data_IF_082111832979
#
_entry.id   IF_082111832979
#
_cell.length_a   1.000
_cell.length_b   1.000
_cell.length_c   1.000
_cell.angle_alpha   90.00
_cell.angle_beta   90.00
_cell.angle_gamma   90.00
#
_symmetry.space_group_name_H-M   'P 1'
#
loop_
_entity.id
_entity.type
_entity.pdbx_description
1 polymer ?
#
# COMPACT_ATOMS: atom_id res chain seq x y z
N UNK A 1 32.38 6.32 -5.65
CA UNK A 1 31.94 4.93 -4.87
C UNK A 1 31.23 5.99 -3.86
N UNK A 2 29.45 5.62 -3.61
CA UNK A 2 29.00 5.98 -2.42
C UNK A 2 28.70 5.19 -1.40
N UNK A 3 28.74 5.51 -0.23
CA UNK A 3 28.04 4.26 0.91
C UNK A 3 26.69 4.33 0.69
N UNK A 4 26.16 3.54 1.03
CA UNK A 4 24.58 3.09 0.92
C UNK A 4 24.03 2.45 1.62
N UNK A 5 23.21 2.93 2.75
CA UNK A 5 22.55 2.15 3.77
C UNK A 5 21.44 1.24 3.01
N UNK A 6 21.41 -0.04 3.24
CA UNK A 6 20.56 -0.94 3.10
C UNK A 6 19.95 -2.29 3.88
N UNK A 7 18.37 -1.90 3.62
CA UNK A 7 17.80 -2.77 4.83
C UNK A 7 17.56 -4.03 3.65
N UNK A 8 17.93 -5.14 4.37
CA UNK A 8 17.64 -6.23 3.82
C UNK A 8 16.86 -7.19 4.82
N UNK A 9 16.37 -8.50 4.12
CA UNK A 9 14.82 -9.34 4.92
C UNK A 9 15.54 -10.46 5.67
N UNK A 10 15.90 -9.38 6.78
CA UNK A 10 16.62 -10.57 7.84
C UNK A 10 16.23 -9.90 9.24
N UNK A 11 16.29 -11.17 10.09
CA UNK A 11 15.76 -10.45 11.12
C UNK A 11 16.53 -9.93 12.36
N UNK A 12 17.14 -8.72 12.00
CA UNK A 12 18.13 -8.04 12.53
C UNK A 12 17.72 -6.84 12.31
N UNK A 13 17.63 -6.03 13.17
CA UNK A 13 17.35 -4.34 13.73
C UNK A 13 18.18 -3.92 12.66
N UNK A 14 19.35 -4.08 12.94
CA UNK A 14 20.47 -3.33 11.96
C UNK A 14 19.90 -3.27 10.29
N UNK A 15 20.95 -1.94 9.71
CA UNK A 15 20.91 -1.42 8.70
C UNK A 15 22.28 -1.67 7.76
N UNK A 16 22.49 -2.05 6.78
CA UNK A 16 23.53 -2.39 5.96
C UNK A 16 24.14 -1.59 5.28
N UNK A 17 25.79 -1.24 5.46
CA UNK A 17 26.46 -0.38 4.52
C UNK A 17 27.17 -0.97 3.39
N UNK A 18 26.32 -0.28 2.24
CA UNK A 18 27.70 -1.09 0.76
C UNK A 18 28.22 0.13 0.41
N UNK A 19 29.02 0.18 -0.89
CA UNK A 19 29.62 0.73 -1.60
C UNK A 19 28.48 0.71 -2.54
N UNK A 20 28.12 1.43 -3.44
CA UNK A 20 27.33 1.62 -5.24
C UNK A 20 28.41 2.33 -5.56
N UNK A 21 28.64 2.20 -7.06
CA UNK A 21 29.48 2.57 -8.09
C UNK A 21 28.46 3.52 -8.68
N UNK A 22 26.77 2.94 -8.91
CA UNK A 22 26.06 3.70 -9.53
C UNK A 22 24.97 4.56 -8.79
N UNK A 23 24.73 5.74 -9.60
CA UNK A 23 23.82 6.40 -8.87
C UNK A 23 22.47 5.63 -8.77
N UNK A 24 21.84 5.49 -7.16
CA UNK A 24 20.67 4.84 -7.02
C UNK A 24 20.22 5.96 -5.92
N UNK A 25 18.94 5.58 -6.21
CA UNK A 25 17.54 6.66 -5.65
C UNK A 25 17.19 5.60 -4.39
N UNK A 26 16.87 6.81 -3.30
CA UNK A 26 16.45 6.39 -2.01
C UNK A 26 14.96 5.83 -2.21
N UNK A 27 14.67 4.11 -1.75
CA UNK A 27 13.48 3.43 -2.10
C UNK A 27 13.53 2.60 -2.78
N UNK A 28 15.19 2.50 -3.88
CA UNK A 28 14.84 1.60 -4.90
C UNK A 28 15.49 0.13 -4.48
N UNK A 29 15.42 -1.08 -5.13
CA UNK A 29 15.94 -2.12 -4.43
C UNK A 29 17.13 -2.40 -5.36
N UNK A 30 17.33 -2.92 -4.54
CA UNK A 30 19.24 -3.48 -4.95
C UNK A 30 20.07 -4.58 -4.23
N UNK A 31 20.68 -5.64 -5.29
CA UNK A 31 21.18 -7.08 -4.85
C UNK A 31 22.28 -6.66 -4.06
N UNK A 32 22.16 -7.24 -3.09
CA UNK A 32 23.80 -7.32 -2.28
C UNK A 32 23.98 -8.07 -1.55
N UNK A 33 25.19 -9.19 -1.44
CA UNK A 33 25.64 -9.71 -0.72
C UNK A 33 25.79 -9.56 0.59
N UNK A 34 25.06 -11.11 1.33
CA UNK A 34 24.80 -10.98 2.73
C UNK A 34 25.28 -12.23 2.76
N UNK A 35 26.27 -12.78 3.87
CA UNK A 35 26.69 -13.83 3.94
C UNK A 35 27.04 -14.64 2.85
N UNK A 36 26.63 -16.01 2.34
CA UNK A 36 27.56 -16.50 0.77
C UNK A 36 25.68 -16.32 0.44
N UNK A 37 24.83 -16.16 0.70
CA UNK A 37 24.18 -15.21 -0.46
C UNK A 37 23.59 -13.90 -1.09
N UNK A 38 22.84 -13.85 -2.27
CA UNK A 38 23.04 -12.53 -2.61
C UNK A 38 21.02 -12.25 -2.13
N UNK A 39 21.00 -11.35 -1.82
CA UNK A 39 19.62 -11.25 -0.74
C UNK A 39 19.23 -9.44 -2.25
N UNK A 40 17.89 -9.39 -2.39
CA UNK A 40 17.11 -7.88 -2.47
C UNK A 40 17.32 -7.28 -1.21
N UNK A 41 17.30 -6.14 -1.17
CA UNK A 41 17.55 -4.34 -0.17
C UNK A 41 17.08 -3.78 -0.63
N UNK A 42 16.74 -3.03 0.43
CA UNK A 42 15.96 -1.66 -0.26
C UNK A 42 17.17 -0.52 0.48
N UNK A 43 16.77 0.35 -0.40
CA UNK A 43 18.18 1.64 -0.01
C UNK A 43 17.29 2.78 1.12
N UNK A 44 17.86 2.92 2.44
CA UNK A 44 17.37 3.48 3.03
C UNK A 44 17.66 4.81 3.37
N UNK A 45 19.60 5.26 3.17
CA UNK A 45 19.88 6.96 2.94
C UNK A 45 21.44 6.67 2.11
N UNK A 46 21.85 7.46 2.14
CA UNK A 46 23.41 7.65 1.84
C UNK A 46 24.28 8.13 2.69
N UNK A 47 25.23 7.85 3.06
CA UNK A 47 26.02 8.20 3.89
C UNK A 47 27.36 8.54 3.75
N UNK A 48 28.65 9.67 4.12
CA UNK A 48 29.97 9.95 3.35
C UNK A 48 31.00 9.05 4.67
N UNK A 49 30.41 8.84 5.43
CA UNK A 49 30.79 7.41 6.15
C UNK A 49 30.29 6.25 6.93
N UNK A 50 31.14 4.85 7.36
CA UNK A 50 30.77 4.22 7.57
C UNK A 50 31.55 3.63 8.93
N UNK A 51 30.54 3.01 9.87
CA UNK A 51 31.25 2.53 10.88
C UNK A 51 32.05 1.38 10.59
N UNK A 52 31.99 0.52 9.85
CA UNK A 52 32.91 -0.75 9.27
C UNK A 52 34.26 -0.05 8.54
N UNK A 53 34.94 -0.81 8.71
CA UNK A 53 36.23 -0.66 8.22
C UNK A 53 36.25 -1.41 6.50
N UNK A 54 35.68 -2.20 6.12
CA UNK A 54 35.45 -3.08 5.19
C UNK A 54 34.00 -3.12 4.87
N UNK A 55 33.86 -2.38 3.17
CA UNK A 55 32.60 -2.68 3.05
C UNK A 55 32.25 -3.54 1.61
N UNK A 56 31.21 -4.57 1.73
CA UNK A 56 30.91 -4.89 0.33
C UNK A 56 30.47 -4.45 -0.77
N UNK A 57 30.29 -4.46 -2.09
CA UNK A 57 30.20 -3.62 -3.08
C UNK A 57 28.13 -4.26 -3.35
N UNK A 58 27.66 -3.23 -3.68
CA UNK A 58 26.28 -3.69 -4.39
C UNK A 58 26.27 -4.42 -5.69
N UNK A 59 25.56 -5.72 -5.86
CA UNK A 59 26.29 -6.05 -6.79
C UNK A 59 25.16 -5.99 -8.20
N UNK A 60 24.29 -5.18 -7.91
CA UNK A 60 22.86 -4.95 -9.09
C UNK A 60 22.20 -3.61 -8.43
N UNK A 61 21.71 -2.68 -9.00
CA UNK A 61 20.71 -1.66 -8.91
C UNK A 61 19.40 -2.42 -10.46
N UNK A 62 18.48 -2.57 -9.24
CA UNK A 62 17.46 -3.67 -9.81
C UNK A 62 16.62 -2.34 -10.51
N UNK A 63 16.35 -1.41 -9.90
CA UNK A 63 15.12 -0.11 -10.32
C UNK A 63 15.88 0.88 -10.50
N UNK A 64 15.25 1.03 -12.13
CA UNK A 64 15.84 2.44 -12.45
C UNK A 64 15.07 3.50 -11.71
N UNK A 65 13.92 3.58 -11.51
CA UNK A 65 12.66 3.90 -10.94
C UNK A 65 12.44 3.75 -9.83
N UNK A 66 12.12 4.89 -8.85
CA UNK A 66 12.11 4.34 -7.14
C UNK A 66 10.88 3.66 -6.79
N UNK A 67 10.95 2.18 -6.19
CA UNK A 67 10.35 1.78 -6.02
C UNK A 67 9.15 1.78 -5.34
N UNK A 68 9.83 2.52 -3.66
CA UNK A 68 9.56 3.25 -2.46
C UNK A 68 9.44 4.76 -2.56
N UNK A 69 8.66 5.42 -2.51
CA UNK A 69 8.39 6.79 -2.44
C UNK A 69 8.44 7.03 -0.94
N UNK A 70 9.40 8.07 -0.55
CA UNK A 70 9.99 8.86 0.69
C UNK A 70 8.77 8.89 1.61
N UNK A 71 7.48 9.17 1.33
CA UNK A 71 6.33 8.99 2.21
C UNK A 71 6.12 7.37 2.71
N UNK A 72 5.89 6.81 1.95
CA UNK A 72 5.65 4.87 2.02
C UNK A 72 7.06 4.45 2.82
N UNK A 73 8.07 5.08 2.54
CA UNK A 73 9.69 4.82 3.74
C UNK A 73 9.70 5.08 4.80
N UNK A 74 8.62 6.52 4.82
CA UNK A 74 8.14 6.79 6.30
C UNK A 74 7.77 6.23 6.79
N UNK A 75 6.48 5.73 6.32
CA UNK A 75 5.34 5.23 7.02
C UNK A 75 5.74 3.61 7.47
N UNK A 76 6.37 2.94 7.04
CA UNK A 76 7.12 1.55 6.80
C UNK A 76 7.83 2.26 7.96
N UNK A 77 8.88 2.81 8.03
CA UNK A 77 9.93 2.99 9.02
C UNK A 77 9.14 3.44 10.70
N UNK A 78 8.29 3.99 10.53
CA UNK A 78 7.72 4.65 11.98
C UNK A 78 6.68 2.82 11.99
N UNK A 79 5.87 2.81 11.13
CA UNK A 79 5.96 1.27 11.38
C UNK A 79 6.26 0.16 11.98
N UNK A 80 7.75 -0.20 11.58
CA UNK A 80 8.75 -0.77 12.25
C UNK A 80 8.80 -0.42 13.62
N UNK A 81 9.52 0.64 14.04
CA UNK A 81 9.47 1.33 15.12
C UNK A 81 8.71 1.00 16.17
N UNK A 82 7.06 1.33 15.96
CA UNK A 82 6.12 1.53 16.49
C UNK A 82 5.70 -0.21 17.14
N UNK A 83 5.79 -1.07 15.81
CA UNK A 83 5.89 -2.47 16.25
C UNK A 83 6.95 -3.49 16.09
N UNK A 84 7.98 -2.75 17.19
CA UNK A 84 9.23 -3.11 17.29
C UNK A 84 10.14 -3.97 16.62
N UNK A 85 9.75 -4.09 15.61
CA UNK A 85 9.67 -5.17 14.21
C UNK A 85 11.50 -4.58 13.57
N UNK A 86 11.90 -5.87 12.92
CA UNK A 86 13.10 -5.06 11.80
C UNK A 86 12.75 -4.80 10.69
N UNK A 87 13.51 -3.19 10.39
CA UNK A 87 12.96 -2.26 9.14
C UNK A 87 13.04 -3.46 7.95
N UNK A 88 13.90 -4.41 7.94
CA UNK A 88 14.06 -5.34 6.76
C UNK A 88 13.10 -6.15 6.16
N UNK A 89 12.37 -6.86 7.22
CA UNK A 89 11.19 -7.82 7.44
C UNK A 89 10.08 -6.60 6.92
N UNK A 90 10.08 -5.18 7.56
CA UNK A 90 8.55 -4.33 6.83
C UNK A 90 8.20 -4.76 5.47
N UNK A 91 9.68 -3.55 5.32
CA UNK A 91 9.79 -3.16 3.96
C UNK A 91 9.48 -4.82 3.07
N UNK A 92 9.94 -5.46 3.47
CA UNK A 92 9.98 -7.25 2.39
C UNK A 92 8.48 -7.46 2.64
N UNK A 93 8.01 -7.17 3.73
CA UNK A 93 6.27 -7.71 3.89
C UNK A 93 5.55 -6.49 2.97
N UNK A 94 5.91 -5.40 2.92
CA UNK A 94 5.36 -4.50 2.51
C UNK A 94 5.13 -4.40 0.57
N UNK A 95 6.27 -5.02 0.31
CA UNK A 95 6.67 -5.44 -1.52
C UNK A 95 5.59 -6.99 -1.73
N UNK A 96 5.41 -6.82 -3.14
CA UNK A 96 5.04 -8.16 -3.72
C UNK A 96 5.95 -9.05 -3.81
N UNK A 97 5.77 -10.56 -3.71
CA UNK A 97 6.82 -11.40 -3.78
C UNK A 97 7.27 -11.42 -4.98
N UNK A 98 7.13 -11.25 -6.27
CA UNK A 98 7.87 -10.85 -7.14
C UNK A 98 8.94 -9.95 -7.30
N UNK A 99 7.88 -8.26 -6.86
CA UNK A 99 8.91 -8.02 -6.28
C UNK A 99 10.11 -7.77 -4.88
N UNK A 100 10.27 -8.43 -4.39
CA UNK A 100 10.61 -9.09 -3.23
C UNK A 100 11.71 -9.77 -3.94
N UNK A 101 11.42 -10.27 -4.80
CA UNK A 101 12.28 -11.87 -5.64
C UNK A 101 13.42 -10.94 -6.44
N UNK A 102 13.59 -9.75 -6.41
CA UNK A 102 14.35 -8.88 -7.60
C UNK A 102 13.96 -8.92 -9.15
N UNK A 103 12.99 -9.69 -9.53
CA UNK A 103 11.80 -9.32 -10.66
C UNK A 103 11.85 -7.71 -11.32
N UNK A 104 11.24 -7.35 -12.44
CA UNK A 104 11.32 -5.98 -12.65
C UNK A 104 10.25 -5.69 -12.73
N UNK A 105 9.89 -4.37 -11.96
CA UNK A 105 8.56 -3.13 -11.06
C UNK A 105 7.53 -3.46 -13.02
N UNK A 106 7.21 -4.13 -13.79
CA UNK A 106 6.66 -3.80 -14.76
C UNK A 106 5.39 -4.45 -14.66
N UNK A 107 3.80 -4.06 -15.14
CA UNK A 107 2.62 -4.23 -15.33
C UNK A 107 2.80 -5.38 -16.57
N UNK A 108 2.53 -6.74 -16.07
CA UNK A 108 2.08 -7.26 -16.74
C UNK A 108 0.81 -7.52 -18.22
N UNK A 109 -0.44 -6.97 -16.72
CA UNK A 109 -1.64 -7.31 -17.32
C UNK A 109 -2.79 -6.56 -16.48
N UNK A 110 -2.47 -4.85 -17.37
CA UNK A 110 -3.13 -4.00 -16.88
C UNK A 110 -4.53 -4.04 -15.93
N UNK A 111 -5.76 -5.09 -16.44
CA UNK A 111 -7.25 -5.02 -15.92
C UNK A 111 -7.56 -4.45 -17.23
N UNK A 112 -8.86 -4.12 -16.52
CA UNK A 112 -9.80 -3.55 -17.53
C UNK A 112 -10.09 -1.82 -16.69
N UNK A 113 -10.47 -1.13 -17.61
CA UNK A 113 -11.12 -0.50 -17.05
C UNK A 113 -12.70 0.33 -17.23
N UNK A 114 -13.07 1.14 -16.13
CA UNK A 114 -14.30 0.84 -16.54
C UNK A 114 -14.95 2.43 -16.39
N UNK A 115 -14.97 2.43 -18.37
CA UNK A 115 -15.85 3.63 -18.56
C UNK A 115 -17.57 4.29 -18.06
N UNK A 116 -18.02 3.16 -18.37
CA UNK A 116 -19.44 3.61 -17.63
C UNK A 116 -19.54 3.36 -16.49
N UNK A 117 -20.09 4.40 -15.38
CA UNK A 117 -20.72 3.97 -14.50
C UNK A 117 -22.37 4.03 -14.65
N UNK A 118 -22.96 3.13 -13.83
CA UNK A 118 -24.24 2.57 -13.03
C UNK A 118 -24.74 3.84 -12.56
N UNK A 119 -25.78 4.44 -12.43
CA UNK A 119 -26.58 5.36 -11.64
C UNK A 119 -27.00 4.29 -9.95
N UNK A 120 -27.03 5.24 -9.00
CA UNK A 120 -27.12 4.26 -7.81
C UNK A 120 -28.70 3.64 -7.95
N UNK A 121 -29.17 4.25 -8.64
CA UNK A 121 -30.83 3.81 -8.77
C UNK A 121 -31.54 3.90 -7.29
N UNK A 122 -30.62 3.94 -6.35
CA UNK A 122 -31.17 4.37 -4.78
C UNK A 122 -31.26 5.94 -4.41
N UNK A 123 -32.33 6.56 -4.04
CA UNK A 123 -32.19 8.04 -3.25
C UNK A 123 -31.44 7.34 -1.78
N UNK A 124 -30.45 8.30 -1.72
CA UNK A 124 -30.05 8.85 -0.42
C UNK A 124 -30.93 8.90 0.94
N UNK A 125 -30.95 8.33 1.83
CA UNK A 125 -31.34 8.96 2.83
C UNK A 125 -30.90 10.31 3.61
N UNK A 126 -31.17 10.79 4.52
CA UNK A 126 -30.62 12.70 4.77
C UNK A 126 -29.77 11.84 5.68
N UNK A 127 -30.04 11.26 6.44
CA UNK A 127 -28.79 10.88 7.12
C UNK A 127 -27.33 10.26 6.21
N UNK A 128 -27.58 9.42 5.72
CA UNK A 128 -26.88 8.96 4.52
C UNK A 128 -25.85 10.62 3.96
N UNK A 129 -26.99 11.20 3.75
CA UNK A 129 -26.06 12.51 2.69
C UNK A 129 -25.47 13.28 4.06
N UNK A 130 -26.03 13.50 4.85
CA UNK A 130 -25.41 14.48 6.30
C UNK A 130 -24.18 13.88 6.45
N UNK A 131 -23.84 12.40 6.30
CA UNK A 131 -22.35 11.69 6.14
C UNK A 131 -21.04 11.96 5.51
N UNK A 132 -21.78 11.85 4.13
CA UNK A 132 -20.98 12.34 2.76
C UNK A 132 -20.72 13.82 2.99
N UNK A 133 -21.30 14.68 3.25
CA UNK A 133 -21.38 15.76 2.96
C UNK A 133 -20.19 16.30 4.35
N UNK A 134 -20.49 15.79 5.99
CA UNK A 134 -19.09 15.89 6.46
C UNK A 134 -17.93 15.64 6.20
N UNK A 135 -18.14 13.84 5.41
CA UNK A 135 -16.78 13.37 5.15
C UNK A 135 -16.14 14.43 3.70
N UNK A 136 -16.40 14.78 3.23
CA UNK A 136 -16.65 15.62 2.09
C UNK A 136 -15.87 17.29 2.62
N UNK A 137 -16.50 17.78 3.56
CA UNK A 137 -16.05 19.34 3.76
C UNK A 137 -15.10 18.93 4.38
N UNK A 138 -14.35 18.13 5.28
CA UNK A 138 -13.46 18.03 6.26
C UNK A 138 -12.16 17.19 5.29
N UNK A 139 -12.22 16.85 3.80
CA UNK A 139 -11.26 16.07 2.92
C UNK A 139 -10.30 17.12 2.86
N UNK A 140 -9.92 18.27 3.10
CA UNK A 140 -8.64 18.95 3.00
C UNK A 140 -7.60 18.79 3.96
N UNK A 141 -8.01 17.81 5.01
CA UNK A 141 -6.86 18.00 6.06
C UNK A 141 -7.47 16.21 6.80
N UNK A 142 -6.75 15.77 7.52
CA UNK A 142 -6.90 14.55 7.89
C UNK A 142 -7.87 14.41 8.86
N UNK A 143 -8.88 13.84 9.08
CA UNK A 143 -10.38 13.71 9.67
C UNK A 143 -10.21 12.32 10.01
N UNK A 144 -10.65 11.99 11.27
CA UNK A 144 -11.01 10.02 11.41
C UNK A 144 -12.64 10.79 11.65
N UNK A 145 -13.21 9.81 11.21
CA UNK A 145 -15.12 9.66 10.88
C UNK A 145 -15.58 7.85 11.55
N UNK A 146 -16.35 8.12 12.11
CA UNK A 146 -17.11 6.59 12.45
C UNK A 146 -18.47 6.62 12.07
N UNK A 147 -18.90 5.52 10.56
CA UNK A 147 -19.65 5.62 10.57
C UNK A 147 -20.59 4.26 11.04
N UNK A 148 -21.11 4.47 12.04
CA UNK A 148 -22.05 3.92 12.69
C UNK A 148 -23.49 3.77 12.44
N UNK A 149 -23.53 2.02 11.61
CA UNK A 149 -25.16 1.79 10.95
C UNK A 149 -24.81 0.47 11.08
N UNK A 150 -26.58 -0.08 11.76
CA UNK A 150 -26.95 -1.38 11.27
C UNK A 150 -26.41 -2.19 9.89
N UNK A 151 -26.36 -3.40 10.27
CA UNK A 151 -25.96 -4.17 8.44
C UNK A 151 -27.21 -4.02 7.53
N UNK A 152 -27.02 -3.44 6.39
CA UNK A 152 -28.45 -2.99 5.50
C UNK A 152 -28.51 -1.61 5.45
N UNK A 153 -28.19 -1.33 6.15
CA UNK A 153 -28.16 0.08 6.36
C UNK A 153 -27.57 1.32 5.04
N UNK A 154 -27.23 0.78 4.30
CA UNK A 154 -26.29 1.65 3.01
C UNK A 154 -24.93 1.69 3.44
N UNK A 155 -24.27 1.42 4.08
CA UNK A 155 -22.81 2.02 4.75
C UNK A 155 -22.21 2.23 3.17
N UNK A 156 -22.44 0.94 2.58
CA UNK A 156 -21.67 0.67 0.94
C UNK A 156 -22.44 1.64 0.14
N UNK A 157 -23.38 2.14 0.19
CA UNK A 157 -23.59 3.42 -0.97
C UNK A 157 -23.06 4.71 -0.19
N UNK A 158 -22.70 5.31 1.23
CA UNK A 158 -22.39 6.38 1.40
C UNK A 158 -20.62 6.03 0.80
N UNK A 159 -19.85 5.14 1.11
CA UNK A 159 -18.10 4.73 0.78
C UNK A 159 -18.30 4.83 -0.82
N UNK A 160 -19.00 4.67 -1.68
CA UNK A 160 -19.22 4.49 -2.78
C UNK A 160 -19.50 6.31 -3.34
N UNK A 161 -20.50 7.23 -2.96
CA UNK A 161 -20.69 8.90 -3.03
C UNK A 161 -19.97 9.27 -2.97
N UNK A 162 -19.01 8.80 -1.93
CA UNK A 162 -17.63 9.90 -0.75
C UNK A 162 -16.89 9.11 -1.57
N UNK A 163 -16.27 7.97 -2.21
CA UNK A 163 -15.50 7.73 -3.15
C UNK A 163 -15.49 8.76 -4.61
N UNK A 164 -16.82 8.14 -5.15
CA UNK A 164 -16.90 9.21 -6.54
C UNK A 164 -16.55 10.98 -6.46
N UNK A 165 -17.03 11.20 -5.18
CA UNK A 165 -16.68 12.80 -5.13
C UNK A 165 -14.99 13.15 -4.95
N UNK A 166 -14.42 12.29 -3.96
CA UNK A 166 -12.67 12.41 -3.93
C UNK A 166 -12.10 11.64 -5.17
N UNK A 167 -12.20 11.16 -6.62
CA UNK A 167 -12.30 10.69 -7.43
C UNK A 167 -12.03 11.94 -8.45
N UNK A 168 -13.60 12.69 -8.10
CA UNK A 168 -13.00 13.91 -9.53
C UNK A 168 -12.62 15.21 -8.74
N UNK A 169 -11.56 15.10 -7.47
CA UNK A 169 -10.69 15.46 -7.13
C UNK A 169 -9.66 15.35 -7.55
N UNK A 170 -9.20 14.06 -8.10
CA UNK A 170 -8.28 13.67 -8.66
C UNK A 170 -7.45 12.27 -7.35
N UNK A 171 -8.07 12.34 -6.37
CA UNK A 171 -7.27 11.00 -4.90
C UNK A 171 -8.10 9.96 -5.55
N UNK A 172 -7.00 9.31 -4.98
CA UNK A 172 -7.58 7.53 -4.91
C UNK A 172 -7.49 7.35 -3.62
N UNK A 173 -8.77 6.39 -3.66
CA UNK A 173 -9.27 5.71 -2.37
C UNK A 173 -8.64 4.09 -1.89
N UNK A 174 -7.86 3.87 -0.57
CA UNK A 174 -7.79 2.52 0.29
C UNK A 174 -9.55 2.36 0.49
N UNK A 175 -9.98 1.23 0.13
CA UNK A 175 -11.33 0.35 0.90
C UNK A 175 -10.41 -0.47 1.59
N UNK A 176 -10.21 -0.82 3.19
CA UNK A 176 -9.52 -2.34 3.54
C UNK A 176 -11.55 -3.21 3.96
N UNK A 177 -11.13 -4.09 3.92
CA UNK A 177 -12.40 -5.07 4.50
C UNK A 177 -11.67 -6.37 5.08
N UNK A 178 -12.46 -7.00 5.76
CA UNK A 178 -12.49 -8.07 6.49
C UNK A 178 -11.80 -9.75 5.45
N UNK A 179 -11.14 -10.65 5.21
CA UNK A 179 -11.27 -11.34 4.22
C UNK A 179 -12.72 -12.33 3.93
N UNK A 180 -13.26 -12.58 4.64
CA UNK A 180 -14.63 -12.96 4.27
C UNK A 180 -15.53 -11.59 3.77
N UNK A 181 -15.44 -10.49 3.44
CA UNK A 181 -16.00 -9.38 3.19
C UNK A 181 -15.23 -8.88 1.94
N UNK A 182 -14.44 -9.25 1.30
CA UNK A 182 -14.19 -8.99 -0.03
C UNK A 182 -14.27 -10.07 -1.15
N UNK A 183 -15.89 -9.87 -1.59
CA UNK A 183 -16.28 -11.08 -2.77
C UNK A 183 -16.63 -10.50 -3.89
N UNK A 184 -16.65 -11.39 -4.78
CA UNK A 184 -16.67 -10.64 -6.27
C UNK A 184 -17.95 -9.62 -6.08
N UNK A 185 -19.23 -9.80 -5.68
CA UNK A 185 -20.22 -8.71 -5.12
C UNK A 185 -19.71 -7.72 -4.98
N UNK A 186 -18.86 -7.48 -4.40
CA UNK A 186 -17.75 -6.00 -3.37
C UNK A 186 -17.66 -5.67 -4.59
N UNK A 187 -16.47 -6.06 -5.33
CA UNK A 187 -15.43 -5.59 -5.60
C UNK A 187 -16.48 -4.93 -7.38
N UNK A 188 -17.26 -5.85 -7.79
CA UNK A 188 -18.32 -5.72 -8.72
C UNK A 188 -19.12 -4.74 -8.62
N UNK A 189 -19.63 -3.97 -7.00
CA UNK A 189 -20.53 -2.75 -6.64
C UNK A 189 -19.56 -2.12 -7.25
N UNK A 190 -18.23 -1.79 -6.85
CA UNK A 190 -17.18 -0.40 -6.70
C UNK A 190 -16.93 -0.44 -8.52
N UNK A 191 -17.20 -1.79 -9.29
CA UNK A 191 -16.10 -1.80 -10.47
C UNK A 191 -17.46 -0.86 -11.76
N UNK A 192 -18.76 -0.89 -10.98
CA UNK A 192 -20.01 -0.66 -11.65
C UNK A 192 -20.29 0.79 -11.61
N UNK A 193 -19.69 1.35 -10.11
CA UNK A 193 -20.27 2.55 -10.02
C UNK A 193 -18.78 3.61 -10.20
N UNK A 194 -17.66 3.17 -9.88
CA UNK A 194 -16.43 4.14 -10.23
C UNK A 194 -15.79 3.88 -11.80
N UNK A 195 -15.84 5.38 -11.90
CA UNK A 195 -15.33 5.58 -13.24
C UNK A 195 -13.74 5.66 -13.18
N UNK A 196 -13.28 4.72 -14.03
CA UNK A 196 -11.83 4.29 -14.03
C UNK A 196 -11.58 2.55 -13.84
N UNK A 197 -9.95 2.55 -13.08
CA UNK A 197 -9.83 1.09 -12.54
C UNK A 197 -9.73 0.85 -10.87
N UNK A 198 -10.41 -0.47 -10.57
CA UNK A 198 -10.58 -0.81 -9.39
C UNK A 198 -9.78 -1.96 -9.49
N UNK A 199 -9.03 -2.03 -8.38
CA UNK A 199 -7.76 -3.21 -7.89
C UNK A 199 -8.13 -3.82 -7.07
N UNK A 200 -7.98 -5.28 -6.79
CA UNK A 200 -8.18 -6.28 -5.57
C UNK A 200 -7.39 -6.36 -4.88
N UNK A 201 -6.71 -6.33 -3.70
CA UNK A 201 -5.20 -6.71 -3.21
C UNK A 201 -5.79 -7.74 -2.03
N UNK A 202 -5.75 -8.95 -2.28
CA UNK A 202 -5.98 -10.14 -1.19
C UNK A 202 -4.92 -11.79 -1.18
N UNK A 203 -4.88 -12.29 -0.51
CA UNK A 203 -4.13 -13.64 0.04
C UNK A 203 -4.56 -14.44 -1.55
N UNK A 204 -5.32 -14.61 -1.86
CA UNK A 204 -5.90 -15.49 -2.98
C UNK A 204 -5.64 -15.18 -4.63
N UNK A 205 -5.08 -14.13 -4.52
CA UNK A 205 -4.10 -13.09 -6.03
C UNK A 205 -2.92 -14.01 -6.17
N UNK A 206 -2.72 -14.63 -7.68
CA UNK A 206 -1.02 -14.93 -7.91
C UNK A 206 -0.38 -13.79 -7.62
N UNK A 207 1.13 -13.82 -7.79
CA UNK A 207 2.28 -13.26 -7.61
C UNK A 207 2.39 -11.99 -8.59
N UNK A 208 1.96 -12.60 -9.96
CA UNK A 208 1.77 -11.48 -10.94
C UNK A 208 0.31 -10.47 -10.69
N UNK A 209 -0.22 -10.88 -10.17
CA UNK A 209 -1.77 -10.01 -10.19
C UNK A 209 -1.43 -9.34 -9.02
N UNK A 210 -0.69 -9.74 -7.70
CA UNK A 210 -0.40 -8.68 -6.57
C UNK A 210 0.71 -7.86 -7.19
N UNK A 211 2.00 -7.81 -8.20
CA UNK A 211 2.28 -7.07 -8.54
C UNK A 211 1.77 -5.79 -9.33
N UNK A 212 1.09 -6.43 -10.11
CA UNK A 212 0.08 -5.74 -11.38
C UNK A 212 -1.19 -4.16 -10.40
N UNK A 213 -1.74 -5.35 -9.38
CA UNK A 213 -2.10 -4.08 -8.76
C UNK A 213 -1.49 -3.34 -7.87
N UNK A 214 -0.58 -3.39 -7.14
CA UNK A 214 0.57 -2.88 -6.25
C UNK A 214 1.46 -1.82 -7.51
N UNK A 215 1.87 -2.15 -8.69
CA UNK A 215 1.74 -1.01 -9.58
C UNK A 215 0.87 0.08 -10.12
N UNK A 216 -0.01 -0.69 -10.00
CA UNK A 216 -1.03 0.32 -10.42
C UNK A 216 -1.58 1.45 -9.61
N UNK A 217 -1.71 0.80 -8.71
CA UNK A 217 -2.00 2.04 -7.42
C UNK A 217 -0.78 2.51 -7.48
N UNK A 218 0.21 2.68 -7.39
CA UNK A 218 1.77 3.17 -7.33
C UNK A 218 1.74 4.59 -8.44
N UNK A 219 1.30 3.92 -9.51
CA UNK A 219 1.57 5.04 -10.96
C UNK A 219 0.01 5.59 -10.70
N UNK A 220 -0.98 5.58 -9.86
CA UNK A 220 -2.06 6.41 -9.91
C UNK A 220 -3.32 5.73 -10.58
N UNK A 221 -2.94 4.56 -11.70
CA UNK A 221 -3.45 3.83 -12.65
C UNK A 221 -4.99 3.48 -11.78
N UNK A 222 -4.51 2.99 -10.78
CA UNK A 222 -5.48 2.84 -9.96
C UNK A 222 -6.47 3.50 -9.16
N UNK A 223 -7.84 3.40 -9.36
CA UNK A 223 -8.65 4.50 -8.70
C UNK A 223 -9.02 4.26 -7.05
N UNK A 224 -9.22 3.17 -7.18
CA UNK A 224 -9.86 2.50 -6.01
C UNK A 224 -8.91 0.70 -5.87
N UNK A 225 -8.30 0.71 -4.72
CA UNK A 225 -7.84 0.16 -4.18
C UNK A 225 -8.91 -0.91 -3.00
N UNK A 226 -9.40 -2.12 -3.99
CA UNK A 226 -9.71 -3.17 -2.74
C UNK A 226 -8.80 -3.73 -1.70
N UNK A 227 -9.26 -4.18 -0.89
CA UNK A 227 -8.06 -5.22 0.15
C UNK A 227 -8.50 -5.42 1.44
N UNK A 228 -7.92 -6.77 1.60
CA UNK A 228 -7.59 -7.39 2.74
C UNK A 228 -6.63 -6.63 3.89
N UNK A 229 -6.35 -6.64 4.42
CA UNK A 229 -5.13 -6.05 6.08
C UNK A 229 -3.63 -5.97 5.02
N UNK A 230 -3.55 -6.60 4.47
CA UNK A 230 -2.07 -6.33 3.60
C UNK A 230 -2.12 -5.52 2.65
N UNK A 231 -3.08 -4.77 2.07
CA UNK A 231 -3.72 -3.54 1.10
C UNK A 231 -3.31 -2.47 1.87
N UNK A 232 -3.12 -2.44 3.15
CA UNK A 232 -2.29 -1.21 3.86
C UNK A 232 -0.78 -0.52 3.32
N UNK A 233 -0.12 -1.30 2.86
CA UNK A 233 0.94 -0.99 2.29
C UNK A 233 1.33 -1.02 0.91
N UNK A 234 -0.11 -0.81 0.51
CA UNK A 234 -0.23 -0.31 -1.23
C UNK A 234 0.60 1.55 -1.11
N UNK A 235 1.27 1.17 -2.52
CA UNK A 235 2.05 2.88 -2.52
C UNK A 235 0.93 3.37 -3.05
N UNK A 236 -0.07 4.20 -2.79
CA UNK A 236 -1.35 5.70 -3.33
C UNK A 236 -0.82 6.65 -3.00
N UNK A 237 -0.28 7.64 -3.97
CA UNK A 237 0.38 8.77 -4.30
C UNK A 237 -0.32 9.67 -3.76
N UNK A 238 -1.76 9.88 -4.17
CA UNK A 238 -2.52 11.02 -4.43
C UNK A 238 -3.93 10.14 -3.49
N UNK A 239 -3.16 9.16 -2.77
CA UNK A 239 -4.39 8.79 -1.06
C UNK A 239 -5.44 10.45 -1.38
N UNK A 240 -6.16 9.90 -0.92
CA UNK A 240 -7.75 10.93 -0.26
C UNK A 240 -8.44 10.41 0.88
N UNK A 241 -8.27 8.78 0.85
CA UNK A 241 -9.48 8.70 1.95
C UNK A 241 -9.43 7.01 2.05
N UNK A 242 -9.06 6.65 3.27
CA UNK A 242 -8.96 5.13 3.78
C UNK A 242 -10.28 4.80 4.54
N UNK A 243 -10.97 3.82 3.73
CA UNK A 243 -12.24 3.46 4.40
C UNK A 243 -11.81 1.75 5.13
N UNK A 244 -12.32 1.60 6.23
CA UNK A 244 -12.08 0.19 6.98
C UNK A 244 -13.41 0.15 7.30
N UNK A 245 -13.78 -0.74 6.50
CA UNK A 245 -15.24 -1.50 6.79
C UNK A 245 -15.08 -2.68 8.05
N UNK A 246 -16.34 -2.67 8.52
CA UNK A 246 -16.55 -3.62 9.92
C UNK A 246 -14.57 -3.79 10.83
N UNK A 247 -14.57 -2.58 10.89
CA UNK A 247 -13.43 -1.90 11.36
C UNK A 247 -13.34 -2.85 13.04
N UNK A 248 -14.04 -3.31 13.39
CA UNK A 248 -14.19 -4.05 14.94
C UNK A 248 -13.93 -5.47 14.25
N UNK A 249 -13.43 -6.26 13.54
CA UNK A 249 -12.82 -7.65 12.97
C UNK A 249 -11.60 -7.86 12.93
N UNK A 250 -11.43 -8.75 13.55
CA UNK A 250 -10.11 -9.61 14.47
C UNK A 250 -9.11 -9.66 12.73
N UNK A 251 -9.64 -9.63 11.87
CA UNK A 251 -8.55 -10.14 10.82
C UNK A 251 -7.64 -9.34 10.01
N UNK A 252 -8.15 -7.46 10.93
CA UNK A 252 -6.94 -6.75 10.36
C UNK A 252 -5.96 -6.76 11.34
N UNK A 253 -5.68 -7.46 12.20
CA UNK A 253 -4.68 -7.69 13.22
C UNK A 253 -3.72 -9.09 13.02
N UNK A 254 -2.73 -8.88 12.27
CA UNK A 254 -1.49 -9.90 12.00
C UNK A 254 -1.16 -10.31 12.88
N UNK A 255 -1.32 -11.50 13.64
CA UNK A 255 -0.93 -12.40 14.81
C UNK A 255 0.60 -12.72 14.39
N UNK A 256 1.10 -13.23 13.45
CA UNK A 256 2.63 -14.10 13.22
C UNK A 256 3.25 -13.08 12.33
N UNK A 257 4.80 -13.31 12.41
CA UNK A 257 5.68 -12.50 11.59
C UNK A 257 5.84 -11.06 12.22
N UNK A 258 5.87 -10.03 11.09
CA UNK A 258 5.15 -8.55 11.60
C UNK A 258 4.17 -8.20 11.67
N UNK A 259 4.00 -8.25 13.24
CA UNK A 259 2.35 -7.95 14.01
C UNK A 259 2.44 -6.91 13.90
N UNK A 260 0.85 -6.16 13.01
CA UNK A 260 0.73 -5.17 12.75
C UNK A 260 -0.55 -5.28 12.84
N UNK A 261 -1.37 -3.58 12.70
CA UNK A 261 -2.75 -3.45 13.04
C UNK A 261 -3.02 -2.73 11.99
N UNK A 262 -4.15 -3.15 10.47
CA UNK A 262 -4.01 -2.38 9.54
C UNK A 262 -5.18 -0.96 9.45
N UNK A 263 -6.23 -1.70 10.84
CA UNK A 263 -6.60 -0.46 11.62
C UNK A 263 -6.07 0.49 12.11
N UNK A 264 -5.09 0.19 13.06
CA UNK A 264 -4.36 1.10 13.67
C UNK A 264 -3.95 1.97 12.44
N UNK A 265 -2.58 1.44 11.93
CA UNK A 265 -1.79 1.77 10.57
C UNK A 265 -2.92 2.77 9.76
N UNK A 266 -4.26 2.98 9.22
CA UNK A 266 -4.89 3.54 8.21
C UNK A 266 -4.79 4.84 9.34
N UNK A 267 -4.61 5.00 10.71
CA UNK A 267 -4.62 6.43 10.88
C UNK A 267 -3.35 7.36 11.08
N UNK A 268 -2.08 6.26 10.16
CA UNK A 268 -0.98 7.07 10.28
C UNK A 268 -0.74 7.91 8.35
#
# INVERSE_FOLDING_TARGET
>A
MQITEVAIPVPLHNTFDYLCKDKVGIGSRVKVPFGNKKVTGIVLSHKDKSSFTKLREVEEVIDHEVLLSKEILTFLSWSANYYHHPIGEVLSNAIPKNLRNGKPAVIKKPGEVHDKVLSSGFELTNEQNFAISEVIKNSSEFSGFLLHGVTGSGKTEVYLSITEQLLKKGKQVLVLVPEIGLTPQMISRFEQRIEGRVVAVHSQLNDTQKQDAYLMAKHGDAKVILGTRSAIFTPIPNLGLVIVDEEHDNSFKQLSNFRYSARDLSFM
#
